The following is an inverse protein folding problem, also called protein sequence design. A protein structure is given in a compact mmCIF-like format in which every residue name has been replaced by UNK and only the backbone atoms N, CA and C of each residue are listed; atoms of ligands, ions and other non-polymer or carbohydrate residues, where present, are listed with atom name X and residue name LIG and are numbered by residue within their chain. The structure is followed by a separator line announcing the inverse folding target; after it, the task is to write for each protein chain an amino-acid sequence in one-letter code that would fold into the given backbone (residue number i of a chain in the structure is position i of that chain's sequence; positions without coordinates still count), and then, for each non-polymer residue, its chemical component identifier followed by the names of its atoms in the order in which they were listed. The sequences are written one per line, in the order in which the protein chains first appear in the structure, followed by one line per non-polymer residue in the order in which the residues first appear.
data_IF_612661974732
#
_entry.id   IF_612661974732
#
_cell.length_a   1.000
_cell.length_b   1.000
_cell.length_c   1.000
_cell.angle_alpha   90.00
_cell.angle_beta   90.00
_cell.angle_gamma   90.00
#
_symmetry.space_group_name_H-M   'P 1'
#
loop_
_entity.id
_entity.type
_entity.pdbx_description
1 polymer ?
#
# COMPACT_ATOMS: atom_id res chain seq x y z
N UNK A 1 37.89 2.11 -6.36
CA UNK A 1 36.06 2.04 -6.69
C UNK A 1 35.75 3.15 -6.02
N UNK A 2 35.42 4.38 -7.05
CA UNK A 2 34.66 5.38 -6.53
C UNK A 2 33.51 5.12 -5.84
N UNK A 3 33.22 6.26 -4.53
CA UNK A 3 32.16 5.98 -4.15
C UNK A 3 30.92 6.43 -4.99
N UNK A 4 31.08 7.03 -5.88
CA UNK A 4 29.71 7.43 -6.55
C UNK A 4 29.45 6.26 -7.54
N UNK A 5 30.71 5.41 -7.95
CA UNK A 5 29.61 4.30 -8.53
C UNK A 5 29.39 3.06 -7.69
N UNK A 6 29.65 3.14 -6.37
CA UNK A 6 28.59 2.47 -5.54
C UNK A 6 27.07 3.01 -5.68
N UNK A 7 27.20 4.22 -5.45
CA UNK A 7 25.95 4.81 -4.88
C UNK A 7 25.00 4.16 -6.45
N UNK A 8 26.04 4.60 -7.43
CA UNK A 8 24.75 4.78 -8.86
C UNK A 8 24.62 3.06 -9.28
N UNK A 9 25.30 2.12 -8.71
CA UNK A 9 24.77 0.80 -8.78
C UNK A 9 23.89 0.30 -7.77
N UNK A 10 23.85 0.62 -6.39
CA UNK A 10 23.00 0.78 -5.90
C UNK A 10 21.50 1.26 -6.40
N UNK A 11 21.60 2.73 -6.37
CA UNK A 11 20.77 3.29 -7.28
C UNK A 11 19.81 2.76 -8.15
N UNK A 12 21.02 2.16 -9.08
CA UNK A 12 19.86 0.81 -10.18
C UNK A 12 19.12 0.09 -9.83
N UNK A 13 20.10 -0.53 -9.09
CA UNK A 13 19.28 -1.90 -8.31
C UNK A 13 18.12 -1.62 -7.93
N UNK A 14 18.01 -0.65 -6.98
CA UNK A 14 16.46 -0.19 -6.50
C UNK A 14 15.55 0.65 -7.28
N UNK A 15 15.87 1.15 -8.55
CA UNK A 15 15.37 0.96 -9.20
C UNK A 15 14.84 0.25 -10.35
N UNK A 16 15.84 -0.84 -10.36
CA UNK A 16 15.41 -2.70 -11.45
C UNK A 16 14.04 -3.07 -10.77
N UNK A 17 14.20 -2.60 -9.01
CA UNK A 17 13.42 -3.51 -8.17
C UNK A 17 12.28 -2.22 -8.21
N UNK A 18 12.07 -1.09 -8.82
CA UNK A 18 10.56 -0.61 -9.12
C UNK A 18 10.58 -0.40 -10.11
N UNK A 19 9.18 -1.04 -10.21
CA UNK A 19 9.15 -1.57 -11.72
C UNK A 19 7.45 -0.27 -12.24
N UNK A 20 8.08 0.71 -13.15
CA UNK A 20 7.27 1.79 -12.88
C UNK A 20 5.61 1.55 -14.18
N UNK A 21 6.33 0.41 -14.70
CA UNK A 21 5.28 -0.10 -15.92
C UNK A 21 3.69 -0.68 -15.02
N UNK A 22 4.40 -1.18 -14.24
CA UNK A 22 3.09 -1.75 -13.16
C UNK A 22 2.21 -0.29 -12.63
N UNK A 23 2.18 0.64 -12.90
CA UNK A 23 1.72 1.99 -12.57
C UNK A 23 0.81 2.83 -14.17
N UNK A 24 0.84 2.04 -14.77
CA UNK A 24 0.08 2.59 -16.30
C UNK A 24 -1.08 1.29 -16.76
N UNK A 25 -1.37 0.20 -16.03
CA UNK A 25 -2.35 -0.34 -16.65
C UNK A 25 -3.33 -0.56 -15.62
N UNK A 26 -3.66 0.66 -14.92
CA UNK A 26 -5.07 0.85 -13.68
C UNK A 26 -6.23 1.71 -14.42
N UNK A 27 -7.43 1.44 -14.14
CA UNK A 27 -8.29 2.10 -14.56
C UNK A 27 -8.78 3.41 -13.80
N UNK A 28 -8.24 3.33 -12.53
CA UNK A 28 -9.10 4.49 -11.53
C UNK A 28 -7.44 5.63 -11.52
N UNK A 29 -8.42 6.67 -11.56
CA UNK A 29 -7.68 8.29 -11.90
C UNK A 29 -6.41 7.93 -10.14
N UNK A 30 -5.54 8.21 -10.51
CA UNK A 30 -4.39 8.25 -9.46
C UNK A 30 -4.50 10.04 -8.85
N UNK A 31 -4.28 10.54 -7.70
CA UNK A 31 -4.11 11.88 -7.09
C UNK A 31 -2.61 11.85 -6.70
N UNK A 32 -1.84 11.64 -8.22
CA UNK A 32 -0.19 11.64 -7.61
C UNK A 32 0.38 12.30 -6.91
N UNK A 33 0.13 13.44 -6.90
CA UNK A 33 1.24 14.74 -6.12
C UNK A 33 0.81 15.12 -4.98
N UNK A 34 -0.33 14.24 -4.21
CA UNK A 34 -0.57 14.70 -2.72
C UNK A 34 -0.19 13.14 -1.76
N UNK A 35 -0.07 11.87 -2.57
CA UNK A 35 0.38 11.04 -2.10
C UNK A 35 2.08 10.68 -1.00
N UNK A 36 2.49 11.25 -1.94
CA UNK A 36 4.19 11.12 -1.44
C UNK A 36 4.28 12.59 -0.32
N UNK A 37 3.45 13.08 -0.26
CA UNK A 37 3.23 13.89 1.10
C UNK A 37 3.10 13.63 2.20
N UNK A 38 1.83 12.80 2.25
CA UNK A 38 0.76 12.10 3.30
C UNK A 38 1.56 10.77 3.66
N UNK A 39 2.11 9.94 2.42
CA UNK A 39 2.70 8.66 3.11
C UNK A 39 4.21 9.13 3.79
N UNK A 40 4.81 9.75 3.77
CA UNK A 40 6.33 10.45 3.77
C UNK A 40 5.86 10.61 5.67
N UNK A 41 4.52 11.03 5.82
CA UNK A 41 4.40 11.55 7.61
C UNK A 41 4.10 10.23 8.37
N UNK A 42 3.65 9.01 7.29
CA UNK A 42 3.94 7.72 7.99
C UNK A 42 5.22 6.89 7.94
N UNK A 43 6.05 7.26 7.11
CA UNK A 43 7.11 6.45 7.13
C UNK A 43 8.34 7.42 8.24
N UNK A 44 7.94 8.15 7.98
CA UNK A 44 8.87 9.54 9.31
C UNK A 44 8.01 9.16 10.92
N UNK A 45 7.18 8.79 10.80
CA UNK A 45 6.19 8.13 11.95
C UNK A 45 6.17 9.43 12.72
N UNK A 46 5.52 10.93 11.85
CA UNK A 46 5.09 11.66 12.08
C UNK A 46 3.31 12.29 12.75
N UNK A 47 3.07 11.00 12.29
CA UNK A 47 1.53 10.86 12.14
C UNK A 47 1.47 9.46 12.63
N UNK A 48 -0.03 9.19 12.76
CA UNK A 48 -0.23 7.69 13.27
C UNK A 48 -1.22 7.05 12.33
N UNK A 49 -0.79 5.96 11.50
CA UNK A 49 -1.57 5.72 10.59
C UNK A 49 -3.01 5.67 10.19
N UNK A 50 -3.99 5.50 11.45
CA UNK A 50 -5.11 6.00 11.76
C UNK A 50 -5.60 7.29 11.24
N UNK A 51 -4.98 8.16 11.98
CA UNK A 51 -5.35 9.59 11.62
C UNK A 51 -4.59 9.83 9.93
N UNK A 52 -3.85 9.16 9.40
CA UNK A 52 -3.63 9.56 8.07
C UNK A 52 -4.85 9.07 7.18
N UNK A 53 -5.04 7.69 7.23
CA UNK A 53 -6.00 6.86 6.90
C UNK A 53 -7.33 7.59 7.10
N UNK A 54 -7.76 8.34 8.32
CA UNK A 54 -8.89 9.10 8.05
C UNK A 54 -8.84 10.46 7.16
N UNK A 55 -7.67 10.87 7.07
CA UNK A 55 -7.00 12.19 6.35
C UNK A 55 -7.61 11.94 4.76
N UNK A 56 -6.77 10.53 4.65
CA UNK A 56 -7.06 10.22 2.87
C UNK A 56 -8.15 9.59 2.94
N UNK A 57 -8.91 8.70 3.71
CA UNK A 57 -10.63 8.76 3.52
C UNK A 57 -11.57 10.63 3.43
N UNK A 58 -11.11 11.11 3.88
CA UNK A 58 -12.06 12.50 3.48
C UNK A 58 -11.02 12.78 2.61
N UNK A 59 -10.27 13.26 2.09
CA UNK A 59 -9.68 13.41 1.27
C UNK A 59 -9.70 13.09 -0.45
N UNK A 60 -9.51 11.69 -0.59
CA UNK A 60 -9.81 10.79 -1.34
C UNK A 60 -10.52 9.74 -1.16
N UNK A 61 -11.69 10.02 -1.91
CA UNK A 61 -12.91 8.93 -1.63
C UNK A 61 -12.55 7.78 -2.26
N UNK A 62 -11.61 7.51 -3.34
CA UNK A 62 -11.30 6.27 -4.03
C UNK A 62 -9.88 5.91 -3.77
N UNK A 63 -9.12 5.47 -3.13
CA UNK A 63 -8.37 4.06 -3.58
C UNK A 63 -7.01 5.02 -2.67
N UNK A 64 -6.04 3.95 -1.89
CA UNK A 64 -4.88 4.64 -1.25
C UNK A 64 -3.96 3.70 -2.07
N UNK A 65 -2.52 4.12 -2.65
CA UNK A 65 -1.64 3.40 -2.72
C UNK A 65 -0.58 3.19 -1.58
N UNK A 66 0.06 1.78 -1.69
CA UNK A 66 1.19 1.60 -1.02
C UNK A 66 2.44 1.31 -2.46
N UNK A 67 3.70 1.89 -1.69
CA UNK A 67 4.68 1.63 -2.54
C UNK A 67 5.07 0.75 -3.85
N UNK A 68 4.14 -0.66 -3.80
CA UNK A 68 3.91 -1.57 -4.66
C UNK A 68 2.42 -2.12 -4.87
N UNK A 69 1.80 -1.45 -3.86
CA UNK A 69 0.31 -2.20 -3.51
C UNK A 69 -0.52 -1.79 -3.95
N UNK A 70 -1.13 -1.93 -4.71
CA UNK A 70 -2.91 -1.23 -4.45
C UNK A 70 -3.91 -1.69 -3.49
N UNK A 71 -4.02 -0.11 -2.32
CA UNK A 71 -4.60 -0.29 -1.23
C UNK A 71 -6.14 0.58 -1.43
N UNK A 72 -7.20 -0.64 -1.92
CA UNK A 72 -8.43 -0.30 -2.71
C UNK A 72 -9.51 0.16 -1.11
N UNK A 73 -9.54 1.84 -0.98
CA UNK A 73 -10.43 2.08 -0.09
C UNK A 73 -11.92 2.20 -0.10
N UNK A 74 -12.93 1.18 0.02
CA UNK A 74 -14.60 1.12 -0.72
C UNK A 74 -15.13 1.96 0.58
N UNK A 75 -16.25 2.23 0.10
CA UNK A 75 -16.77 3.86 0.56
C UNK A 75 -18.40 3.58 0.05
N UNK A 76 -18.87 2.22 -0.79
CA UNK A 76 -19.72 2.27 -0.79
C UNK A 76 -20.80 1.22 -0.28
N UNK A 77 -21.29 1.16 0.51
CA UNK A 77 -22.17 0.19 1.16
C UNK A 77 -22.55 -0.92 0.34
N UNK A 78 -22.87 -0.79 -0.75
CA UNK A 78 -23.60 -2.18 -1.61
C UNK A 78 -21.84 -2.93 -1.97
N UNK A 79 -21.14 -2.23 -2.00
CA UNK A 79 -19.85 -2.76 -2.54
C UNK A 79 -18.92 -2.96 -1.37
N UNK A 80 -19.21 -2.36 -0.11
CA UNK A 80 -18.94 -3.10 1.32
C UNK A 80 -19.94 -4.38 1.32
N UNK A 81 -21.04 -4.59 1.17
CA UNK A 81 -21.88 -5.87 1.48
C UNK A 81 -21.51 -6.92 0.62
N UNK A 82 -20.71 -6.75 -1.06
CA UNK A 82 -20.58 -7.43 -1.97
C UNK A 82 -19.07 -8.34 -1.86
N UNK A 83 -18.06 -7.21 -1.06
CA UNK A 83 -17.15 -7.28 -0.62
C UNK A 83 -16.89 -8.70 0.36
N UNK A 84 -17.95 -8.23 2.01
CA UNK A 84 -17.45 -9.01 3.45
C UNK A 84 -18.60 -9.74 3.25
N UNK A 85 -19.65 -9.59 2.42
CA UNK A 85 -20.94 -10.50 2.72
C UNK A 85 -21.03 -11.86 1.09
N UNK A 86 -21.16 -11.19 0.24
CA UNK A 86 -21.50 -12.27 -1.02
C UNK A 86 -20.05 -13.03 -1.68
N UNK A 87 -18.96 -12.26 -1.91
CA UNK A 87 -17.67 -12.21 -2.47
C UNK A 87 -16.69 -12.92 -1.30
N UNK A 88 -16.82 -12.74 0.24
CA UNK A 88 -16.31 -13.01 0.80
C UNK A 88 -14.98 -14.10 0.66
N UNK A 89 -15.29 -15.26 -0.24
CA UNK A 89 -14.42 -15.92 -0.66
C UNK A 89 -13.52 -15.53 -1.25
N UNK A 90 -13.74 -14.58 -2.33
CA UNK A 90 -12.57 -13.85 -2.77
C UNK A 90 -11.49 -13.14 -2.23
N UNK A 91 -12.29 -12.67 -0.68
CA UNK A 91 -11.45 -11.61 -0.19
C UNK A 91 -10.72 -12.30 1.18
N UNK A 92 -10.68 -13.71 1.61
CA UNK A 92 -10.06 -14.49 2.60
C UNK A 92 -8.89 -14.42 3.03
N UNK A 93 -7.89 -13.17 1.96
CA UNK A 93 -6.96 -12.97 2.78
C UNK A 93 -6.66 -11.86 3.19
N UNK A 94 -6.23 -11.93 4.72
CA UNK A 94 -6.11 -10.21 5.43
C UNK A 94 -5.13 -9.64 4.95
N UNK A 95 -4.87 -8.64 4.68
CA UNK A 95 -3.92 -7.28 4.03
C UNK A 95 -2.48 -7.73 4.55
N UNK A 96 -2.31 -8.27 5.89
CA UNK A 96 -1.04 -7.78 6.45
C UNK A 96 -0.47 -9.31 6.63
N UNK A 97 0.35 -10.38 5.69
CA UNK A 97 0.32 -11.04 6.26
C UNK A 97 1.17 -11.37 7.31
N UNK A 98 0.30 -12.13 8.42
CA UNK A 98 0.92 -12.68 9.85
C UNK A 98 1.53 -13.78 9.74
N UNK A 99 3.18 -13.57 9.95
CA UNK A 99 4.23 -14.29 10.07
C UNK A 99 3.50 -15.23 10.76
N UNK A 100 3.10 -16.59 10.53
CA UNK A 100 2.94 -18.01 11.25
C UNK A 100 3.44 -18.15 11.95
N UNK A 101 4.71 -17.81 13.15
CA UNK A 101 5.52 -18.00 14.17
C UNK A 101 4.44 -18.48 15.18
N UNK A 102 3.40 -19.26 14.83
CA UNK A 102 3.08 -20.54 15.91
C UNK A 102 4.02 -21.19 16.96
N UNK A 103 3.78 -20.45 18.33
CA UNK A 103 4.36 -20.80 19.22
C UNK A 103 3.93 -22.83 19.25
N UNK A 104 5.03 -23.58 19.26
CA UNK A 104 4.49 -24.61 19.58
C UNK A 104 4.04 -25.19 20.64
N UNK A 105 2.60 -25.08 21.16
CA UNK A 105 2.36 -25.67 22.58
C UNK A 105 2.49 -26.83 22.41
N UNK A 106 3.78 -27.26 22.77
CA UNK A 106 4.14 -28.65 23.57
C UNK A 106 3.52 -28.81 25.03
N UNK A 107 2.66 -29.81 25.02
CA UNK A 107 2.40 -30.69 26.09
C UNK A 107 2.70 -32.05 26.18
#
# INVERSE_FOLDING_TARGET
MDYYQLLFSIGDLLLSHFDPQSWYTWTIPKPYHKFFENFWSIVTRKCATATALKNWYTEFKHGIYEVRTQLLVINDPELIEDVIIRDFSSFMERGFSQFDKIFPCNN
#
